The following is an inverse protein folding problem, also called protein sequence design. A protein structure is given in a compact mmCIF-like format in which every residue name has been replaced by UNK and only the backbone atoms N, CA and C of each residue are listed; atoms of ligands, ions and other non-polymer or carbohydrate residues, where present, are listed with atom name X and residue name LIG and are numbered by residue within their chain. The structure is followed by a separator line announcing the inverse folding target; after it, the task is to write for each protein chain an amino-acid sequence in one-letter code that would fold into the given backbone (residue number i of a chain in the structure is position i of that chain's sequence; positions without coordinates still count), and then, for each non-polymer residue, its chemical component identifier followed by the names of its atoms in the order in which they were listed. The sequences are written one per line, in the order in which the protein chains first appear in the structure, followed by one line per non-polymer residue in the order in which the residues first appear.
data_IF_901938448452
#
_entry.id   IF_901938448452
#
_cell.length_a   1.000
_cell.length_b   1.000
_cell.length_c   1.000
_cell.angle_alpha   90.00
_cell.angle_beta   90.00
_cell.angle_gamma   90.00
#
_symmetry.space_group_name_H-M   'P 1'
#
loop_
_entity.id
_entity.type
_entity.pdbx_description
1 polymer ?
#
# COMPACT_ATOMS: atom_id res chain seq x y z
N UNK A 1 -10.22 13.17 12.13
CA UNK A 1 -9.79 12.05 11.98
C UNK A 1 -10.39 11.59 10.25
N UNK A 2 -9.78 10.76 9.05
CA UNK A 2 -9.91 10.36 7.96
C UNK A 2 -10.76 9.43 8.42
N UNK A 3 -11.54 8.75 7.14
CA UNK A 3 -12.12 7.50 7.17
C UNK A 3 -12.53 6.89 5.45
N UNK A 4 -11.65 5.94 5.20
CA UNK A 4 -12.20 5.10 4.38
C UNK A 4 -13.68 3.86 4.30
N UNK A 5 -14.34 4.10 3.32
CA UNK A 5 -15.23 3.15 3.68
C UNK A 5 -15.91 3.10 2.26
N UNK A 6 -16.63 1.77 1.96
CA UNK A 6 -17.21 1.16 0.86
C UNK A 6 -18.45 0.86 1.43
N UNK A 7 -19.43 1.11 0.91
CA UNK A 7 -21.04 1.05 0.49
C UNK A 7 -21.99 0.26 -0.55
N UNK A 8 -21.79 -1.55 0.24
CA UNK A 8 -22.55 -1.89 -0.74
C UNK A 8 -21.84 -2.81 -2.25
N UNK A 9 -20.77 -2.56 -1.86
CA UNK A 9 -19.66 -2.84 -3.56
C UNK A 9 -20.06 -4.19 -3.60
N UNK A 10 -19.91 -4.53 -5.44
CA UNK A 10 -20.28 -5.20 -5.85
C UNK A 10 -19.77 -5.17 -7.24
N UNK A 11 -19.42 -6.64 -7.73
CA UNK A 11 -18.12 -6.91 -8.55
C UNK A 11 -18.45 -8.42 -9.00
N UNK A 12 -18.78 -8.63 -10.50
CA UNK A 12 -18.90 -9.74 -11.53
C UNK A 12 -17.85 -10.13 -12.90
N UNK A 13 -17.33 -10.61 -13.11
CA UNK A 13 -17.06 -11.01 -14.08
C UNK A 13 -17.52 -12.40 -14.97
N UNK A 14 -18.14 -12.11 -15.80
CA UNK A 14 -18.31 -12.80 -16.95
C UNK A 14 -19.65 -13.58 -16.57
N UNK A 15 -20.64 -13.01 -15.60
CA UNK A 15 -21.55 -12.97 -15.12
C UNK A 15 -21.75 -14.03 -13.50
N UNK A 16 -20.19 -14.25 -13.31
CA UNK A 16 -20.03 -14.64 -11.79
C UNK A 16 -19.56 -13.69 -10.97
N UNK A 17 -20.66 -13.56 -9.70
CA UNK A 17 -20.32 -12.47 -8.71
C UNK A 17 -19.35 -12.91 -7.94
N UNK A 18 -18.15 -12.23 -7.94
CA UNK A 18 -16.79 -12.34 -7.52
C UNK A 18 -16.77 -11.23 -5.84
N UNK A 19 -17.36 -10.47 -6.03
CA UNK A 19 -17.34 -8.98 -4.81
C UNK A 19 -19.36 -9.14 -4.64
N UNK A 20 -19.76 -9.50 -3.60
CA UNK A 20 -21.34 -9.53 -3.45
C UNK A 20 -21.42 -8.44 -2.15
N UNK A 21 -21.93 -7.53 -1.81
CA UNK A 21 -22.31 -5.88 -1.09
C UNK A 21 -21.52 -6.41 -0.41
N UNK A 22 -20.22 -5.97 -0.41
CA UNK A 22 -18.97 -5.60 0.57
C UNK A 22 -19.06 -3.97 1.26
N UNK A 23 -19.77 -3.76 2.65
CA UNK A 23 -19.39 -2.99 3.20
C UNK A 23 -18.39 -3.06 4.14
N UNK A 24 -17.42 -2.10 4.31
CA UNK A 24 -16.42 -1.56 5.38
C UNK A 24 -16.02 -0.21 5.64
N UNK A 25 -15.49 -0.04 6.73
CA UNK A 25 -15.25 1.39 7.42
C UNK A 25 -14.01 0.96 8.32
N UNK A 26 -12.72 1.91 7.52
CA UNK A 26 -11.41 2.00 8.67
C UNK A 26 -11.00 3.70 8.48
N UNK A 27 -10.75 3.99 10.19
CA UNK A 27 -10.82 4.86 10.90
C UNK A 27 -8.86 5.29 10.41
N UNK A 28 -8.36 6.02 10.31
CA UNK A 28 -7.09 6.51 10.40
C UNK A 28 -6.22 6.32 11.83
N UNK A 29 -5.30 5.09 11.26
CA UNK A 29 -4.45 4.42 12.62
C UNK A 29 -5.68 3.23 12.85
N UNK A 30 -6.60 3.46 12.47
CA UNK A 30 -7.25 1.63 12.64
C UNK A 30 -6.39 0.84 12.07
N UNK A 31 -6.33 -0.23 12.11
CA UNK A 31 -6.25 -2.09 11.42
C UNK A 31 -7.01 -2.68 11.42
N UNK A 32 -7.96 -2.66 10.15
CA UNK A 32 -8.74 -3.92 9.84
C UNK A 32 -8.25 -4.99 8.29
N UNK A 33 -8.58 -6.24 9.19
CA UNK A 33 -8.62 -7.20 8.20
C UNK A 33 -9.39 -7.92 8.00
N UNK A 34 -9.13 -8.07 6.42
CA UNK A 34 -10.31 -8.92 5.46
C UNK A 34 -10.31 -10.14 5.44
N UNK A 35 -11.00 -11.05 5.94
CA UNK A 35 -10.74 -12.67 6.21
C UNK A 35 -11.69 -12.89 5.31
N UNK A 36 -10.98 -14.39 4.98
CA UNK A 36 -11.74 -15.30 3.85
C UNK A 36 -10.80 -15.85 3.16
N UNK A 37 -11.66 -17.00 2.67
CA UNK A 37 -10.90 -18.08 1.54
C UNK A 37 -10.15 -17.46 0.49
N UNK A 38 -9.36 -18.24 -0.56
CA UNK A 38 -8.96 -17.97 -1.74
C UNK A 38 -10.08 -18.07 -2.61
N UNK A 39 -10.08 -17.02 -3.54
CA UNK A 39 -11.22 -16.33 -4.61
C UNK A 39 -12.16 -15.98 -4.16
N UNK A 40 -12.45 -15.80 -2.48
CA UNK A 40 -13.53 -14.68 -1.90
C UNK A 40 -13.91 -13.13 -2.32
N UNK A 41 -12.88 -13.10 -3.31
CA UNK A 41 -12.76 -11.32 -3.52
C UNK A 41 -11.98 -10.44 -2.70
N UNK A 42 -11.44 -11.04 -2.02
CA UNK A 42 -10.68 -10.18 -0.95
C UNK A 42 -9.59 -9.04 -2.01
N UNK A 43 -8.29 -9.47 -3.27
CA UNK A 43 -7.99 -8.56 -3.63
C UNK A 43 -8.77 -7.61 -4.59
N UNK A 44 -9.83 -8.37 -5.14
CA UNK A 44 -11.04 -7.89 -5.92
C UNK A 44 -11.61 -6.07 -5.30
N UNK A 45 -12.19 -6.45 -4.22
CA UNK A 45 -12.46 -5.75 -3.10
C UNK A 45 -11.44 -4.12 -2.95
N UNK A 46 -10.14 -4.30 -2.80
CA UNK A 46 -9.04 -3.75 -2.86
C UNK A 46 -9.18 -3.34 -4.16
N UNK A 47 -8.82 -3.78 -4.98
CA UNK A 47 -8.89 -3.65 -6.75
C UNK A 47 -9.86 -1.68 -6.48
N UNK A 48 -11.29 -2.65 -6.49
CA UNK A 48 -12.30 -1.63 -6.11
C UNK A 48 -11.92 -0.20 -4.89
N UNK A 49 -11.61 -0.69 -4.56
CA UNK A 49 -11.22 0.46 -3.04
C UNK A 49 -9.90 1.16 -3.63
N UNK A 50 -8.88 0.64 -4.28
CA UNK A 50 -8.19 1.49 -4.43
C UNK A 50 -8.01 2.50 -6.36
N UNK A 51 -9.33 1.65 -6.57
CA UNK A 51 -9.27 2.06 -8.30
C UNK A 51 -8.70 1.57 -9.20
N UNK A 52 -8.41 0.17 -8.92
CA UNK A 52 -7.39 -0.14 -9.93
C UNK A 52 -8.85 -0.55 -10.94
N UNK A 53 -9.80 -1.44 -10.67
CA UNK A 53 -11.13 -1.61 -11.39
C UNK A 53 -12.39 -0.44 -10.59
N UNK A 54 -13.55 -0.52 -11.39
CA UNK A 54 -14.51 0.32 -11.07
C UNK A 54 -15.21 -0.79 -9.97
N UNK A 55 -16.21 -1.08 -9.27
CA UNK A 55 -17.26 -2.09 -8.46
C UNK A 55 -18.51 -1.59 -9.97
N UNK A 56 -19.26 -2.68 -9.97
CA UNK A 56 -20.43 -2.47 -10.75
C UNK A 56 -21.54 -2.19 -10.04
N UNK A 57 -21.67 -2.08 -9.02
CA UNK A 57 -22.79 -1.46 -7.93
C UNK A 57 -22.13 -0.93 -6.89
N UNK A 58 -22.38 -0.19 -5.89
CA UNK A 58 -22.12 0.49 -4.58
C UNK A 58 -21.23 1.25 -4.72
N UNK A 59 -20.88 2.37 -3.72
CA UNK A 59 -19.40 3.06 -3.54
C UNK A 59 -18.37 3.20 -2.80
N UNK A 60 -17.46 3.69 -3.02
CA UNK A 60 -16.30 3.41 -2.30
C UNK A 60 -16.26 5.28 -1.31
N UNK A 61 -16.00 5.18 -0.38
CA UNK A 61 -16.23 6.91 0.07
C UNK A 61 -15.06 6.85 0.75
N UNK A 62 -14.17 8.42 0.93
CA UNK A 62 -13.54 8.78 1.64
C UNK A 62 -14.03 10.23 2.49
N UNK A 63 -14.21 10.35 4.06
CA UNK A 63 -14.34 11.10 4.44
C UNK A 63 -16.15 11.73 4.51
N UNK A 64 -17.08 10.37 3.58
CA UNK A 64 -18.33 10.64 3.21
C UNK A 64 -18.31 11.27 1.72
N UNK A 65 -17.39 11.58 1.56
CA UNK A 65 -17.47 11.83 -0.68
C UNK A 65 -17.24 10.92 -1.07
N UNK A 66 -17.51 10.68 -2.24
CA UNK A 66 -17.80 9.72 -2.94
C UNK A 66 -16.39 9.66 -4.32
N UNK A 67 -15.82 8.52 -3.99
CA UNK A 67 -14.55 8.63 -5.05
C UNK A 67 -14.37 7.68 -6.00
N UNK A 68 -15.41 7.19 -6.09
CA UNK A 68 -15.74 5.71 -6.71
C UNK A 68 -15.40 5.91 -8.32
N UNK A 69 -15.75 7.29 -8.94
CA UNK A 69 -15.49 7.00 -10.40
C UNK A 69 -13.36 7.86 -10.32
N UNK A 70 -13.11 8.13 -9.57
CA UNK A 70 -11.54 8.59 -9.20
C UNK A 70 -10.97 7.37 -9.36
N UNK A 71 -9.57 8.14 -10.57
CA UNK A 71 -8.59 6.92 -10.87
C UNK A 71 -7.80 6.37 -9.60
N UNK A 72 -7.36 5.73 -9.61
CA UNK A 72 -6.23 4.61 -8.82
C UNK A 72 -4.68 6.25 -8.65
N UNK A 73 -4.26 6.85 -9.53
CA UNK A 73 -3.43 7.53 -9.43
C UNK A 73 -3.64 9.00 -8.45
N UNK A 74 -5.09 9.68 -8.88
CA UNK A 74 -5.67 10.62 -7.93
C UNK A 74 -6.12 10.08 -6.59
N UNK A 75 -6.28 9.06 -6.22
CA UNK A 75 -6.72 8.48 -5.24
C UNK A 75 -5.35 8.43 -4.41
N UNK A 76 -4.53 8.06 -4.95
CA UNK A 76 -2.81 7.93 -4.08
C UNK A 76 -2.56 9.25 -3.75
N UNK A 77 -2.79 10.06 -4.84
CA UNK A 77 -2.00 11.85 -5.04
C UNK A 77 -2.79 12.15 -4.06
N UNK A 78 -4.22 12.48 -4.18
CA UNK A 78 -5.26 13.46 -3.03
C UNK A 78 -5.85 13.16 -2.07
N UNK A 79 -6.36 11.48 -2.02
CA UNK A 79 -6.36 11.17 -0.82
C UNK A 79 -5.85 10.02 0.18
N UNK A 80 -4.34 10.21 -0.62
CA UNK A 80 -3.39 9.34 0.19
C UNK A 80 -3.50 7.47 0.59
N UNK A 81 -4.45 7.20 -0.91
CA UNK A 81 -4.90 5.75 -0.50
C UNK A 81 -3.16 4.97 -1.15
N UNK A 82 -2.59 4.43 -0.34
CA UNK A 82 -1.13 3.46 -1.21
C UNK A 82 -1.62 1.73 -0.96
N UNK A 83 -1.36 1.45 -1.80
CA UNK A 83 -1.85 -0.29 -2.20
C UNK A 83 -0.08 -0.97 -2.29
N UNK A 84 -0.19 -2.00 -1.12
CA UNK A 84 0.55 -3.39 -1.37
C UNK A 84 0.27 -4.52 -2.10
N UNK A 85 0.60 -4.64 -3.26
CA UNK A 85 0.12 -6.04 -4.21
C UNK A 85 0.68 -6.97 -3.31
N UNK A 86 -0.19 -7.96 -3.42
CA UNK A 86 0.49 -9.81 -3.31
C UNK A 86 1.78 -9.98 -4.32
N UNK A 87 1.80 -9.75 -5.78
CA UNK A 87 3.08 -10.09 -6.48
C UNK A 87 4.04 -8.81 -5.82
N UNK A 88 5.35 -9.56 -6.66
CA UNK A 88 6.20 -8.52 -6.46
C UNK A 88 6.07 -7.03 -7.30
N UNK A 89 6.42 -6.24 -6.89
CA UNK A 89 5.83 -4.94 -7.60
C UNK A 89 7.78 -4.07 -7.92
N UNK A 90 8.48 -4.79 -6.93
CA UNK A 90 9.80 -3.61 -7.38
C UNK A 90 10.39 -3.83 -8.49
N UNK A 91 10.74 -2.36 -8.95
CA UNK A 91 11.66 -2.60 -10.31
C UNK A 91 12.86 -3.11 -10.23
N UNK A 92 12.79 -4.50 -11.20
CA UNK A 92 13.59 -5.68 -11.21
C UNK A 92 15.42 -5.29 -11.06
N UNK A 93 15.84 -4.08 -12.31
CA UNK A 93 16.46 -3.63 -12.42
C UNK A 93 17.09 -2.31 -11.96
N UNK A 94 16.59 -1.71 -11.08
CA UNK A 94 16.96 -0.61 -10.23
C UNK A 94 17.30 -1.33 -9.16
N UNK A 95 18.57 -0.60 -8.28
CA UNK A 95 18.84 -0.95 -7.15
C UNK A 95 17.66 -0.77 -6.21
N UNK A 96 17.71 -0.92 -4.59
CA UNK A 96 17.09 -0.42 -3.63
C UNK A 96 16.90 1.27 -3.67
N UNK A 97 17.60 1.71 -3.39
CA UNK A 97 17.74 3.47 -3.42
C UNK A 97 17.10 3.82 -4.34
N UNK A 98 17.23 3.28 -6.13
CA UNK A 98 16.89 3.97 -7.06
C UNK A 98 15.36 3.26 -7.06
N UNK A 99 15.03 2.35 -6.32
CA UNK A 99 12.96 1.85 -6.64
C UNK A 99 13.07 2.88 -5.37
N UNK A 100 13.24 3.40 -4.38
CA UNK A 100 12.56 4.39 -3.51
C UNK A 100 12.99 5.63 -4.31
N UNK A 101 13.46 6.05 -4.65
CA UNK A 101 14.04 7.24 -5.50
C UNK A 101 13.00 7.65 -6.72
N UNK A 102 12.68 6.65 -7.40
CA UNK A 102 12.31 6.48 -8.60
C UNK A 102 10.32 6.65 -8.33
N UNK A 103 9.88 6.54 -6.63
CA UNK A 103 8.38 7.07 -6.55
C UNK A 103 8.87 8.45 -5.95
N UNK A 104 9.38 8.73 -5.47
CA UNK A 104 9.76 10.08 -4.74
C UNK A 104 9.93 11.50 -5.78
N UNK A 105 10.57 10.67 -6.72
CA UNK A 105 10.12 12.16 -8.01
C UNK A 105 9.56 12.53 -8.60
N UNK A 106 8.35 11.29 -8.71
CA UNK A 106 6.63 11.48 -9.01
C UNK A 106 6.40 12.64 -8.11
N UNK A 107 6.56 12.42 -6.74
CA UNK A 107 5.57 13.51 -5.62
C UNK A 107 6.61 15.18 -5.90
N UNK A 108 5.84 15.63 -5.96
CA UNK A 108 6.08 17.68 -5.66
C UNK A 108 7.24 18.30 -4.54
N UNK A 109 8.25 17.27 -4.62
CA UNK A 109 8.90 17.61 -3.54
C UNK A 109 10.66 18.02 -3.95
N UNK A 110 11.25 19.45 -4.05
CA UNK A 110 12.51 19.25 -3.73
C UNK A 110 13.78 17.99 -4.01
N UNK A 111 14.62 17.94 -4.71
CA UNK A 111 15.41 16.94 -4.81
C UNK A 111 16.48 17.01 -3.35
N UNK A 112 16.70 17.62 -2.35
CA UNK A 112 16.54 17.87 -1.27
C UNK A 112 15.74 16.67 0.13
N UNK A 113 14.69 17.32 -0.10
CA UNK A 113 13.44 16.27 0.49
C UNK A 113 13.52 14.86 0.38
N UNK A 114 13.73 14.99 -1.33
CA UNK A 114 13.59 13.68 -2.04
C UNK A 114 14.94 12.52 -1.05
N UNK A 115 15.83 12.94 -0.97
CA UNK A 115 17.21 12.35 -0.77
C UNK A 115 16.92 12.06 0.89
N UNK A 116 16.43 13.23 1.90
CA UNK A 116 16.36 12.82 3.10
C UNK A 116 15.39 11.90 3.32
N UNK A 117 14.10 11.84 2.38
CA UNK A 117 12.94 10.95 2.93
C UNK A 117 13.84 9.39 2.21
N UNK A 118 14.60 9.47 1.31
CA UNK A 118 15.03 8.06 0.56
C UNK A 118 16.59 7.18 2.43
N UNK A 119 16.81 8.58 2.05
CA UNK A 119 17.82 7.87 3.96
C UNK A 119 17.19 7.35 4.95
N UNK A 120 15.69 8.28 5.38
CA UNK A 120 15.11 8.16 6.22
C UNK A 120 14.26 6.24 6.17
N UNK A 121 14.34 6.07 5.16
CA UNK A 121 13.50 5.01 4.70
C UNK A 121 13.99 3.89 4.62
N UNK A 122 15.71 4.20 3.86
CA UNK A 122 16.75 3.10 4.62
C UNK A 122 16.94 2.53 5.62
N UNK A 123 17.07 3.62 6.20
CA UNK A 123 17.33 3.42 7.88
C UNK A 123 16.19 2.69 8.67
N UNK A 124 14.84 3.16 8.31
CA UNK A 124 14.29 2.50 9.46
C UNK A 124 13.99 1.45 9.13
N UNK A 125 13.74 1.19 7.83
CA UNK A 125 13.51 -0.24 7.44
C UNK A 125 14.46 -1.48 7.46
N UNK A 126 15.74 -0.78 7.54
CA UNK A 126 16.80 -1.18 7.44
C UNK A 126 17.67 -2.21 6.63
N UNK A 127 17.72 -1.02 5.48
CA UNK A 127 18.23 -1.30 3.97
C UNK A 127 19.39 -1.48 3.54
N UNK A 128 20.28 -0.11 4.42
CA UNK A 128 21.38 0.08 4.43
C UNK A 128 22.42 -1.19 3.61
N UNK A 129 22.63 -2.48 4.63
CA UNK A 129 23.32 -3.32 4.16
C UNK A 129 23.08 -3.63 2.33
N UNK A 130 21.73 -3.56 2.09
CA UNK A 130 21.23 -4.02 0.67
C UNK A 130 21.11 -2.45 -0.21
N UNK A 131 20.89 -1.43 0.43
CA UNK A 131 21.12 -0.41 -0.62
C UNK A 131 21.65 -0.23 -2.23
N UNK A 132 22.61 -0.99 -2.27
CA UNK A 132 22.98 -1.10 -3.93
C UNK A 132 22.59 -2.30 -4.61
N UNK A 133 21.99 -3.20 -3.73
CA UNK A 133 21.74 -4.46 -4.29
C UNK A 133 20.32 -4.05 -5.68
N UNK A 134 20.06 -4.74 -6.49
CA UNK A 134 18.96 -4.73 -7.90
C UNK A 134 18.07 -5.36 -7.17
N UNK A 135 17.03 -5.01 -7.51
CA UNK A 135 15.64 -5.76 -6.91
C UNK A 135 15.22 -7.20 -7.25
N UNK A 136 16.13 -7.76 -8.49
CA UNK A 136 16.22 -9.19 -8.51
C UNK A 136 16.88 -10.09 -7.54
N UNK A 137 18.11 -9.45 -7.43
CA UNK A 137 19.13 -10.18 -6.03
C UNK A 137 18.48 -10.28 -4.65
N UNK A 138 17.18 -9.62 -4.08
CA UNK A 138 16.54 -9.22 -3.05
C UNK A 138 16.11 -11.05 -2.53
N UNK A 139 15.85 -10.94 -0.86
CA UNK A 139 15.46 -12.29 -0.74
C UNK A 139 13.83 -11.59 -0.57
N UNK A 140 12.97 -12.27 -0.22
CA UNK A 140 11.62 -11.89 -0.49
C UNK A 140 11.10 -11.17 1.24
N UNK A 141 12.01 -11.30 2.28
CA UNK A 141 11.38 -10.59 2.94
C UNK A 141 12.40 -9.05 2.79
N UNK A 142 13.36 -8.82 2.02
CA UNK A 142 14.14 -7.53 2.36
C UNK A 142 13.05 -6.55 1.13
N UNK A 143 12.81 -7.57 -0.56
CA UNK A 143 12.33 -7.12 -1.36
C UNK A 143 10.64 -6.51 -0.82
N UNK A 144 10.11 -7.35 0.33
CA UNK A 144 8.65 -6.67 0.82
C UNK A 144 8.92 -5.10 2.01
N UNK A 145 10.33 -5.42 2.31
CA UNK A 145 10.66 -4.04 2.82
C UNK A 145 10.73 -3.02 1.82
N UNK A 146 11.48 -3.00 0.70
CA UNK A 146 11.52 -1.86 -0.35
C UNK A 146 10.07 -2.13 -0.68
N UNK A 147 9.14 -2.72 -1.28
CA UNK A 147 7.61 -2.24 -1.82
C UNK A 147 7.25 -1.58 -0.72
N UNK A 148 6.97 -1.91 0.76
CA UNK A 148 6.72 -0.84 1.41
C UNK A 148 6.98 0.66 1.69
N UNK A 149 8.83 0.53 1.50
CA UNK A 149 9.01 2.06 1.20
C UNK A 149 8.54 2.79 0.31
N UNK A 150 8.28 1.96 -0.24
CA UNK A 150 7.86 3.03 -2.04
C UNK A 150 6.17 3.30 -1.88
N UNK A 151 5.35 2.13 -1.15
CA UNK A 151 4.10 2.43 -0.79
C UNK A 151 4.26 4.15 0.67
N UNK A 152 5.11 4.05 1.54
CA UNK A 152 4.96 5.38 2.41
C UNK A 152 5.66 6.57 1.63
N UNK A 153 6.16 6.03 0.31
CA UNK A 153 6.82 7.68 -0.01
C UNK A 153 5.74 8.85 -0.38
N UNK A 154 4.78 8.25 -0.71
CA UNK A 154 3.31 9.18 -0.61
C UNK A 154 2.64 9.66 0.23
N UNK A 155 3.26 9.50 1.64
CA UNK A 155 2.63 10.12 2.28
C UNK A 155 1.40 9.39 2.67
N UNK A 156 1.07 8.15 2.72
CA UNK A 156 -0.61 7.52 2.62
C UNK A 156 -1.22 7.98 3.58
N UNK A 157 -2.48 8.40 3.85
CA UNK A 157 -3.32 8.48 5.23
C UNK A 157 -4.28 7.02 5.33
N UNK A 158 -4.09 5.94 4.24
CA UNK A 158 -4.46 4.59 4.16
C UNK A 158 -3.51 3.75 3.58
N UNK A 159 -3.03 2.92 3.92
CA UNK A 159 -2.41 1.77 3.06
C UNK A 159 -3.08 0.05 3.00
N UNK A 160 -3.58 -0.25 1.84
CA UNK A 160 -4.03 -1.42 1.75
C UNK A 160 -2.89 -2.67 1.29
N UNK A 161 -2.98 -3.69 2.56
CA UNK A 161 -1.92 -4.65 2.29
C UNK A 161 -2.69 -5.52 1.80
N UNK A 162 -2.80 -6.81 0.22
CA UNK A 162 -3.06 -7.82 -0.04
C UNK A 162 -1.93 -8.63 0.26
N UNK A 163 -2.15 -9.39 1.10
CA UNK A 163 -1.52 -10.61 1.40
C UNK A 163 0.36 -10.51 2.07
N UNK A 164 0.10 -9.75 2.53
CA UNK A 164 1.60 -8.78 2.34
C UNK A 164 2.63 -9.77 3.57
N UNK A 165 2.45 -10.79 3.93
CA UNK A 165 3.46 -12.32 4.49
C UNK A 165 3.23 -13.38 3.89
N UNK A 166 2.77 -13.41 2.53
CA UNK A 166 2.51 -14.61 1.58
C UNK A 166 4.20 -14.72 0.81
N UNK A 167 4.67 -15.95 0.90
CA UNK A 167 5.84 -16.15 0.44
C UNK A 167 7.01 -15.79 0.84
N UNK A 168 6.46 -15.38 2.38
CA UNK A 168 7.84 -14.69 2.85
C UNK A 168 8.42 -15.80 4.17
N UNK A 169 9.72 -15.96 4.44
CA UNK A 169 9.73 -16.76 5.37
C UNK A 169 9.69 -16.51 7.23
N UNK A 170 9.32 -17.26 7.96
CA UNK A 170 8.72 -16.77 9.05
C UNK A 170 9.07 -16.24 10.40
N UNK A 171 10.67 -15.90 9.60
CA UNK A 171 11.56 -15.06 10.50
C UNK A 171 10.98 -13.42 10.24
N UNK A 172 11.47 -13.39 9.00
CA UNK A 172 10.79 -11.95 8.17
C UNK A 172 9.45 -11.55 8.48
N UNK A 173 8.57 -12.51 8.34
CA UNK A 173 7.29 -11.83 8.55
C UNK A 173 7.00 -11.33 10.21
N UNK A 174 7.84 -11.94 11.21
CA UNK A 174 7.87 -11.16 12.47
C UNK A 174 8.53 -9.84 12.42
N UNK A 175 9.58 -9.15 12.03
CA UNK A 175 9.97 -8.17 11.06
C UNK A 175 8.79 -7.18 10.30
N UNK A 176 8.14 -7.48 9.52
CA UNK A 176 7.50 -7.13 9.11
C UNK A 176 5.80 -6.63 9.49
N UNK A 177 5.85 -7.52 10.52
CA UNK A 177 4.33 -7.66 11.55
C UNK A 177 4.98 -5.99 12.18
N UNK A 178 5.85 -5.96 13.01
CA UNK A 178 6.81 -4.71 13.71
C UNK A 178 6.89 -3.44 12.80
N UNK A 179 6.96 -3.28 11.47
CA UNK A 179 7.09 -1.92 10.58
C UNK A 179 5.41 -1.71 10.17
N UNK A 180 4.79 -2.94 10.20
CA UNK A 180 3.53 -2.36 10.59
C UNK A 180 2.35 -2.16 11.64
N UNK A 181 3.19 -2.67 12.59
CA UNK A 181 2.44 -2.01 13.98
C UNK A 181 3.00 -0.65 14.45
N UNK A 182 4.38 -0.46 13.89
CA UNK A 182 4.99 1.06 13.64
C UNK A 182 4.10 1.83 13.15
N UNK A 183 3.88 1.82 11.96
CA UNK A 183 3.18 2.65 11.41
C UNK A 183 1.19 3.09 11.57
N UNK A 184 0.78 1.79 12.44
CA UNK A 184 -0.28 2.27 12.98
C UNK A 184 0.07 3.36 14.17
N UNK A 185 1.16 3.01 14.92
CA UNK A 185 0.98 4.41 16.08
C UNK A 185 1.27 5.57 15.76
N UNK A 186 2.12 5.67 14.33
CA UNK A 186 2.24 7.06 13.96
C UNK A 186 3.73 7.08 14.08
N UNK A 187 4.57 5.85 14.47
CA UNK A 187 5.76 5.84 14.87
C UNK A 187 6.65 5.96 13.37
N UNK A 188 6.54 6.19 12.02
CA UNK A 188 7.09 6.86 11.21
C UNK A 188 6.75 8.30 11.11
N UNK A 189 7.41 8.88 11.92
CA UNK A 189 6.92 10.63 11.96
C UNK A 189 7.76 11.14 10.77
N UNK A 190 6.73 11.48 9.34
CA UNK A 190 7.54 12.52 8.45
C UNK A 190 7.77 13.79 9.12
N UNK A 191 9.06 14.28 8.83
CA UNK A 191 9.06 15.56 8.97
C UNK A 191 8.39 16.39 8.19
N UNK A 192 7.69 17.43 8.73
CA UNK A 192 6.89 18.49 7.70
C UNK A 192 5.25 18.12 7.54
N UNK A 193 4.36 18.05 8.52
CA UNK A 193 3.10 17.64 9.50
C UNK A 193 3.05 18.52 10.55
#
# INVERSE_FOLDING_TARGET
MRTLATDDIGKAYRGRRVVNGVSLRVEQGEVVGLLGPNGAGKTTTFYAIVGLIPPDTGRVLYDGQDITDVPMYLRARQYGISYLPQEASVFRKLTVEENILAVLEAQPVSWHERREKMEKFIDELGLEHIRQNRGYALSGGERRRVEIARCLCINPTFILLDEPFSGIDPIAVLDLQKIINDLKVGGIKFPGM
#
